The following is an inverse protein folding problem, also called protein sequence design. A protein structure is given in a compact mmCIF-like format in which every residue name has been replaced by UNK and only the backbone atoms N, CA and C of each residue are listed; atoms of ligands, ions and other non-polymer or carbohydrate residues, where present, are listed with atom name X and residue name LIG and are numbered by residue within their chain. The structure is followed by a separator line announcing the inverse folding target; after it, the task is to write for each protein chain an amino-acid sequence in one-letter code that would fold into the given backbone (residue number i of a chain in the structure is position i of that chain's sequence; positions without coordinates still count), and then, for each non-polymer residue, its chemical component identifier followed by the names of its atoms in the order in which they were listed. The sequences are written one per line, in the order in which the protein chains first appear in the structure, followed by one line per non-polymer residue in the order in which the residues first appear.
data_IF_485760308850
#
_entry.id   IF_485760308850
#
_cell.length_a   1.000
_cell.length_b   1.000
_cell.length_c   1.000
_cell.angle_alpha   90.00
_cell.angle_beta   90.00
_cell.angle_gamma   90.00
#
_symmetry.space_group_name_H-M   'P 1'
#
loop_
_entity.id
_entity.type
_entity.pdbx_description
1 polymer ?
#
# COMPACT_ATOMS: atom_id res chain seq x y z
N UNK A 1 20.85 -27.26 -9.73
CA UNK A 1 19.53 -26.29 -9.10
C UNK A 1 20.09 -25.05 -9.29
N UNK A 2 18.68 -24.53 -9.48
CA UNK A 2 18.94 -23.01 -10.26
C UNK A 2 18.92 -22.10 -9.41
N UNK A 3 19.79 -20.77 -9.68
CA UNK A 3 19.90 -20.05 -9.27
C UNK A 3 18.40 -18.67 -8.89
N UNK A 4 17.37 -19.29 -9.94
CA UNK A 4 16.08 -18.75 -9.76
C UNK A 4 15.46 -19.18 -8.24
N UNK A 5 15.59 -19.92 -8.11
CA UNK A 5 15.46 -20.62 -6.30
C UNK A 5 15.80 -19.50 -5.46
N UNK A 6 16.98 -19.60 -4.94
CA UNK A 6 18.01 -18.54 -4.37
C UNK A 6 16.98 -17.29 -4.85
N UNK A 7 16.99 -16.70 -5.58
CA UNK A 7 16.48 -15.31 -5.69
C UNK A 7 14.67 -15.01 -5.53
N UNK A 8 14.13 -16.25 -5.48
CA UNK A 8 12.40 -16.28 -5.44
C UNK A 8 12.32 -16.62 -4.36
N UNK A 9 13.02 -16.86 -2.59
CA UNK A 9 12.23 -17.50 -1.38
C UNK A 9 13.04 -16.25 -0.60
N UNK A 10 14.22 -15.60 -0.57
CA UNK A 10 14.87 -15.09 0.20
C UNK A 10 14.43 -13.66 0.47
N UNK A 11 14.67 -12.19 -0.98
CA UNK A 11 13.83 -11.17 -1.29
C UNK A 11 13.36 -10.69 0.06
N UNK A 12 12.00 -10.84 0.26
CA UNK A 12 11.23 -10.57 1.94
C UNK A 12 11.80 -10.29 2.79
N UNK A 13 12.10 -11.37 3.03
CA UNK A 13 13.17 -11.28 4.41
C UNK A 13 14.50 -10.63 4.50
N UNK A 14 15.29 -10.51 3.39
CA UNK A 14 16.12 -10.05 3.19
C UNK A 14 16.39 -8.49 2.96
N UNK A 15 14.83 -8.08 2.55
CA UNK A 15 14.56 -6.85 2.63
C UNK A 15 14.34 -6.06 4.22
N UNK A 16 13.77 -6.88 4.68
CA UNK A 16 13.68 -6.56 5.87
C UNK A 16 15.03 -6.40 6.87
N UNK A 17 15.30 -7.49 6.90
CA UNK A 17 16.75 -7.48 7.46
C UNK A 17 17.62 -6.55 7.14
N UNK A 18 17.84 -6.47 5.53
CA UNK A 18 18.11 -4.98 5.22
C UNK A 18 17.98 -3.95 5.83
N UNK A 19 17.00 -3.17 6.07
CA UNK A 19 16.75 -2.39 6.66
C UNK A 19 17.28 -2.28 8.13
N UNK A 20 16.97 -3.59 8.66
CA UNK A 20 16.81 -3.19 10.12
C UNK A 20 18.48 -3.15 10.48
N UNK A 21 19.26 -3.95 9.31
CA UNK A 21 20.56 -3.85 9.56
C UNK A 21 21.24 -2.43 8.96
N UNK A 22 20.23 -1.88 8.24
CA UNK A 22 20.55 -0.58 8.08
C UNK A 22 20.27 0.59 8.95
N UNK A 23 19.60 0.43 9.84
CA UNK A 23 19.18 1.51 10.73
C UNK A 23 20.37 0.93 11.55
N UNK A 24 20.65 -0.05 12.01
CA UNK A 24 21.81 -0.51 13.06
C UNK A 24 23.06 0.57 12.72
N UNK A 25 23.89 0.07 11.26
CA UNK A 25 24.66 0.27 10.75
C UNK A 25 25.47 1.63 10.32
N UNK A 26 23.85 2.10 9.94
CA UNK A 26 24.58 3.74 8.88
C UNK A 26 25.05 3.80 7.23
N UNK A 27 25.36 2.45 7.21
CA UNK A 27 26.00 2.11 6.22
C UNK A 27 25.50 1.08 5.20
N UNK A 28 24.23 1.19 5.66
CA UNK A 28 23.16 0.65 3.97
C UNK A 28 22.93 1.93 3.40
N UNK A 29 23.06 2.03 2.34
CA UNK A 29 22.81 3.01 1.13
C UNK A 29 21.26 3.12 0.90
N UNK A 30 20.42 4.30 1.53
CA UNK A 30 18.98 3.99 0.93
C UNK A 30 18.99 3.15 -0.61
N UNK A 31 20.10 3.13 -1.62
CA UNK A 31 19.97 3.14 -2.94
C UNK A 31 20.28 1.44 -2.99
N UNK A 32 20.95 0.53 -2.35
CA UNK A 32 20.07 -0.53 -1.76
C UNK A 32 19.56 -1.11 -1.35
N UNK A 33 18.52 -0.33 -0.89
CA UNK A 33 16.97 -0.87 -0.19
C UNK A 33 16.40 -0.55 -1.77
N UNK A 34 16.53 0.67 -2.32
CA UNK A 34 16.14 0.59 -3.89
C UNK A 34 16.24 -0.12 -5.24
N UNK A 35 17.21 -0.34 -5.12
CA UNK A 35 17.65 -1.32 -6.01
C UNK A 35 17.61 -2.67 -5.80
N UNK A 36 17.00 -3.23 -4.63
CA UNK A 36 16.37 -4.60 -4.35
C UNK A 36 14.79 -4.51 -4.50
N UNK A 37 14.52 -3.21 -4.16
CA UNK A 37 13.17 -2.76 -4.35
C UNK A 37 12.92 -3.07 -5.91
N UNK A 38 13.80 -2.45 -6.52
CA UNK A 38 13.46 -2.31 -8.31
C UNK A 38 13.96 -3.64 -8.85
N UNK A 39 14.42 -4.89 -8.41
CA UNK A 39 14.55 -5.95 -8.28
C UNK A 39 13.51 -6.66 -8.47
N UNK A 40 12.56 -6.09 -7.21
CA UNK A 40 11.47 -7.53 -7.17
C UNK A 40 10.54 -6.77 -7.38
N UNK A 41 10.19 -5.36 -7.89
CA UNK A 41 9.06 -4.72 -9.56
C UNK A 41 9.41 -5.47 -10.31
N UNK A 42 10.84 -5.93 -11.27
CA UNK A 42 11.03 -6.37 -12.02
C UNK A 42 10.42 -8.08 -12.05
N UNK A 43 10.44 -8.15 -10.58
CA UNK A 43 10.06 -10.09 -10.75
C UNK A 43 8.65 -9.87 -10.64
N UNK A 44 8.36 -9.05 -10.62
CA UNK A 44 6.71 -9.17 -10.56
C UNK A 44 5.87 -9.44 -11.50
N UNK A 45 6.31 -9.23 -12.77
CA UNK A 45 5.86 -9.50 -14.15
C UNK A 45 5.40 -11.05 -14.72
N UNK A 46 5.69 -12.10 -13.79
CA UNK A 46 4.86 -12.87 -13.76
C UNK A 46 4.06 -13.84 -12.80
N UNK A 47 2.91 -14.52 -13.20
CA UNK A 47 1.94 -15.03 -12.19
C UNK A 47 2.96 -16.14 -11.57
N UNK A 48 3.38 -17.23 -11.38
CA UNK A 48 4.38 -17.94 -10.54
C UNK A 48 5.31 -17.20 -9.70
N UNK A 49 6.09 -16.37 -9.67
CA UNK A 49 6.90 -15.07 -8.72
C UNK A 49 6.17 -14.07 -7.86
N UNK A 50 4.55 -14.30 -8.67
CA UNK A 50 3.85 -13.27 -7.48
C UNK A 50 2.99 -14.07 -6.43
N UNK A 51 2.76 -15.33 -6.81
CA UNK A 51 2.54 -16.32 -6.07
C UNK A 51 3.58 -16.87 -5.15
N UNK A 52 4.62 -17.04 -5.09
CA UNK A 52 5.92 -17.25 -4.65
C UNK A 52 6.15 -15.96 -3.37
N UNK A 53 6.03 -14.57 -3.96
CA UNK A 53 6.92 -13.70 -3.33
C UNK A 53 5.65 -13.61 -2.50
N UNK A 54 4.31 -13.83 -2.53
CA UNK A 54 2.85 -13.82 -1.62
C UNK A 54 3.29 -15.05 -0.35
N UNK A 55 3.53 -16.14 -0.93
CA UNK A 55 3.79 -17.16 -0.11
C UNK A 55 5.20 -17.21 0.97
N UNK A 56 5.76 -15.74 0.70
CA UNK A 56 6.97 -15.44 1.15
C UNK A 56 7.22 -14.37 2.50
N UNK A 57 5.52 -14.14 2.55
CA UNK A 57 5.20 -13.13 3.55
C UNK A 57 5.58 -11.33 2.73
N UNK A 58 5.70 -11.21 1.79
CA UNK A 58 5.99 -10.10 1.11
C UNK A 58 4.86 -8.97 1.41
N UNK A 59 4.05 -9.87 1.79
CA UNK A 59 2.42 -8.30 1.74
C UNK A 59 3.06 -7.89 2.81
N UNK A 60 3.45 -8.81 3.91
CA UNK A 60 3.63 -8.05 5.35
C UNK A 60 4.97 -6.81 5.52
N UNK A 61 6.24 -7.77 4.69
CA UNK A 61 7.43 -7.25 5.07
C UNK A 61 7.12 -5.88 4.15
N UNK A 62 6.33 -5.37 3.22
CA UNK A 62 6.17 -4.49 2.18
C UNK A 62 5.20 -3.36 3.39
N UNK A 63 4.22 -3.76 4.06
CA UNK A 63 3.52 -2.57 4.93
C UNK A 63 4.43 -2.42 5.89
N UNK A 64 4.93 -3.12 6.58
CA UNK A 64 5.81 -2.75 8.03
C UNK A 64 7.20 -1.44 7.41
N UNK A 65 7.89 -2.10 6.40
CA UNK A 65 8.91 -1.29 5.57
C UNK A 65 8.06 -0.08 5.45
N UNK A 66 6.82 -0.19 4.57
CA UNK A 66 6.12 1.33 4.13
C UNK A 66 5.62 2.52 5.32
N UNK A 67 5.60 1.27 6.65
CA UNK A 67 4.99 2.25 7.55
C UNK A 67 5.87 2.47 8.22
N UNK A 68 6.85 1.69 8.93
CA UNK A 68 7.75 2.19 10.20
C UNK A 68 9.28 2.50 9.81
N UNK A 69 9.59 1.80 8.05
CA UNK A 69 11.47 1.91 7.93
C UNK A 69 11.76 3.09 6.88
N UNK A 70 10.67 3.17 6.20
CA UNK A 70 11.04 4.29 5.21
C UNK A 70 11.25 5.65 5.66
N UNK A 71 12.18 6.89 5.33
CA UNK A 71 11.89 8.22 5.94
C UNK A 71 11.14 8.53 5.04
N UNK A 72 10.20 9.72 5.46
CA UNK A 72 9.53 10.34 4.90
C UNK A 72 9.70 10.99 3.81
N UNK A 73 10.57 10.73 3.58
CA UNK A 73 11.42 12.01 2.09
C UNK A 73 11.96 11.51 1.00
N UNK A 74 12.36 9.69 1.53
CA UNK A 74 12.27 8.72 0.57
C UNK A 74 10.64 8.39 -0.20
N UNK A 75 10.30 9.38 -1.27
CA UNK A 75 9.45 8.91 -2.37
C UNK A 75 9.80 7.84 -3.15
N UNK A 76 10.71 7.92 -4.40
CA UNK A 76 11.03 6.52 -4.70
C UNK A 76 10.76 5.27 -4.04
N UNK A 77 11.61 5.05 -2.66
CA UNK A 77 11.16 3.19 -2.52
C UNK A 77 9.71 3.69 -2.03
N UNK A 78 8.94 4.84 -1.61
CA UNK A 78 7.43 4.47 -1.12
C UNK A 78 6.34 4.25 -2.41
N UNK A 79 7.10 5.02 -3.43
CA UNK A 79 6.36 4.32 -4.93
C UNK A 79 6.45 2.99 -5.62
N UNK A 80 7.74 2.40 -5.36
CA UNK A 80 8.49 0.92 -5.31
C UNK A 80 7.24 -0.06 -4.37
N UNK A 81 7.75 0.60 -2.97
CA UNK A 81 6.59 -0.47 -2.25
C UNK A 81 5.05 -0.51 -2.92
N UNK A 82 4.37 0.74 -3.18
CA UNK A 82 3.43 0.95 -3.24
C UNK A 82 3.08 0.15 -4.61
N UNK A 83 4.29 0.16 -5.65
CA UNK A 83 3.73 -0.57 -6.97
C UNK A 83 3.76 -2.13 -6.82
N UNK A 84 4.91 -2.77 -6.05
CA UNK A 84 4.78 -4.07 -5.77
C UNK A 84 3.58 -4.43 -4.58
N UNK A 85 3.52 -3.84 -3.79
CA UNK A 85 2.15 -3.88 -3.06
C UNK A 85 0.62 -4.20 -3.62
N UNK A 86 0.49 -3.57 -4.68
CA UNK A 86 -0.60 -2.85 -5.66
C UNK A 86 -0.66 -4.50 -6.82
N UNK A 87 0.59 -4.84 -7.39
CA UNK A 87 0.92 -5.75 -7.81
C UNK A 87 0.60 -7.39 -7.09
N UNK A 88 0.94 -7.54 -5.62
CA UNK A 88 0.72 -8.79 -5.30
C UNK A 88 -0.94 -8.94 -5.28
N UNK A 89 -1.38 -7.40 -4.32
CA UNK A 89 -2.88 -7.32 -3.57
C UNK A 89 -4.34 -8.21 -5.31
N UNK A 90 -3.39 -7.92 -6.43
CA UNK A 90 -4.56 -7.92 -7.58
C UNK A 90 -4.97 -9.54 -7.60
N UNK A 91 -3.78 -10.15 -6.74
CA UNK A 91 -4.33 -11.54 -6.77
C UNK A 91 -5.63 -12.01 -5.18
N UNK A 92 -6.13 -12.88 -5.61
CA UNK A 92 -6.69 -13.23 -4.20
C UNK A 92 -5.74 -13.97 -2.97
N UNK A 93 -4.82 -14.53 -3.14
CA UNK A 93 -3.99 -14.76 -2.22
C UNK A 93 -2.89 -13.84 -1.35
N UNK A 94 -2.32 -12.76 -2.43
CA UNK A 94 -2.36 -11.49 -1.60
C UNK A 94 -2.54 -10.68 -1.59
N UNK A 95 -4.30 -10.46 -1.86
CA UNK A 95 -5.63 -9.92 -1.00
C UNK A 95 -5.86 -10.21 0.17
N UNK A 96 -5.83 -11.71 0.24
CA UNK A 96 -5.79 -12.10 1.66
C UNK A 96 -4.74 -12.03 2.74
N UNK A 97 -3.44 -12.01 2.41
CA UNK A 97 -2.46 -11.40 2.86
C UNK A 97 -2.33 -10.15 3.59
N UNK A 98 -2.98 -9.29 2.74
CA UNK A 98 -2.95 -7.72 2.82
C UNK A 98 -4.30 -7.75 4.09
N UNK A 99 -5.09 -8.01 4.12
CA UNK A 99 -6.61 -8.24 4.89
C UNK A 99 -5.91 -8.86 6.31
N UNK A 100 -5.15 -9.64 6.42
CA UNK A 100 -4.53 -10.78 7.49
C UNK A 100 -3.49 -9.54 7.95
N UNK A 101 -2.97 -8.69 7.53
CA UNK A 101 -2.39 -7.38 8.18
C UNK A 101 -2.98 -6.14 9.32
N UNK A 102 -3.12 -5.46 10.42
CA UNK A 102 -3.36 -4.90 11.18
C UNK A 102 -3.09 -3.61 10.71
N UNK A 103 -2.29 -3.36 10.08
CA UNK A 103 -1.92 -1.91 9.62
C UNK A 103 -1.88 -1.37 8.36
N UNK A 104 -3.17 -2.49 7.73
CA UNK A 104 -2.82 -2.74 6.13
C UNK A 104 -3.50 -0.90 5.44
N UNK A 105 -4.53 -0.96 6.32
CA UNK A 105 -5.38 0.65 5.72
C UNK A 105 -4.24 1.51 6.63
N UNK A 106 -4.02 1.94 7.50
CA UNK A 106 -3.15 3.05 7.92
C UNK A 106 -2.24 3.56 7.28
N UNK A 107 -0.86 2.58 6.54
CA UNK A 107 0.13 2.46 5.99
C UNK A 107 -0.60 2.80 4.42
N UNK A 108 -1.57 2.42 3.76
CA UNK A 108 -1.87 2.88 2.20
C UNK A 108 -2.71 4.52 2.81
N UNK A 109 -3.35 4.51 3.72
CA UNK A 109 -4.30 6.24 3.98
C UNK A 109 -2.74 6.91 4.42
N UNK A 110 -1.50 6.54 5.26
CA UNK A 110 -0.70 7.21 5.43
C UNK A 110 -0.08 7.60 3.88
N UNK A 111 -0.09 7.47 3.16
CA UNK A 111 0.34 7.67 1.65
C UNK A 111 -0.31 8.45 0.69
N UNK A 112 -1.52 8.41 0.85
CA UNK A 112 -2.56 9.34 0.08
C UNK A 112 -2.19 10.60 0.57
N UNK A 113 -2.15 11.53 -0.78
CA UNK A 113 -1.46 13.11 -0.45
C UNK A 113 -0.31 13.43 0.18
N UNK A 114 0.43 12.44 0.02
CA UNK A 114 1.81 12.74 0.64
C UNK A 114 2.61 13.31 -0.71
N UNK A 115 3.60 14.01 -0.43
CA UNK A 115 4.40 14.51 -1.04
C UNK A 115 5.08 13.78 -2.09
N UNK A 116 4.69 12.46 -2.10
CA UNK A 116 5.57 11.12 -2.70
C UNK A 116 4.92 11.80 -4.31
N UNK A 117 3.85 11.04 -5.21
CA UNK A 117 3.53 11.77 -6.65
C UNK A 117 2.10 11.41 -6.75
N UNK A 118 1.37 11.74 -7.65
CA UNK A 118 0.40 11.37 -7.93
C UNK A 118 -0.15 10.08 -8.65
N UNK A 119 1.14 8.96 -8.96
CA UNK A 119 1.27 7.91 -9.10
C UNK A 119 1.18 7.00 -7.54
N UNK A 120 1.90 7.58 -6.86
CA UNK A 120 1.48 6.80 -5.51
C UNK A 120 0.13 6.88 -5.05
N UNK A 121 -1.00 8.01 -5.30
CA UNK A 121 -1.68 8.52 -5.15
C UNK A 121 -2.67 7.44 -5.44
N UNK A 122 -2.73 7.40 -7.44
CA UNK A 122 -3.34 6.31 -7.87
C UNK A 122 -3.14 4.74 -7.52
N UNK A 123 -2.06 4.00 -7.12
CA UNK A 123 -1.57 2.82 -6.65
C UNK A 123 -1.93 2.79 -5.32
N UNK A 124 -2.22 4.03 -4.56
CA UNK A 124 -2.99 3.56 -2.99
C UNK A 124 -4.05 3.62 -2.94
N UNK A 125 -5.39 4.20 -3.96
CA UNK A 125 -6.33 4.14 -4.24
C UNK A 125 -7.01 2.90 -4.82
N UNK A 126 -5.92 2.77 -5.80
CA UNK A 126 -6.23 0.58 -6.01
C UNK A 126 -6.08 0.40 -5.46
N UNK A 127 -4.76 0.13 -4.89
CA UNK A 127 -4.45 -0.98 -3.29
C UNK A 127 -6.07 -0.96 -1.97
N UNK A 128 -6.77 0.55 -2.11
CA UNK A 128 -7.85 0.60 -1.03
C UNK A 128 -9.09 -0.05 -2.24
N UNK A 129 -8.95 0.23 -3.45
CA UNK A 129 -10.59 -0.16 -4.06
C UNK A 129 -10.15 -2.11 -4.01
N UNK A 130 -9.13 -2.62 -4.01
CA UNK A 130 -8.97 -3.76 -3.67
C UNK A 130 -9.48 -4.19 -2.58
N UNK A 131 -8.90 -3.58 -1.20
CA UNK A 131 -9.65 -4.14 0.17
C UNK A 131 -10.61 -4.23 -0.11
N UNK A 132 -11.73 -3.19 -0.52
CA UNK A 132 -13.13 -3.00 -0.88
C UNK A 132 -13.70 -4.21 -1.56
N UNK A 133 -13.22 -4.35 -2.77
CA UNK A 133 -13.72 -5.89 -3.27
C UNK A 133 -13.70 -6.80 -2.53
N UNK A 134 -12.91 -7.13 -2.32
CA UNK A 134 -12.53 -8.25 -1.09
C UNK A 134 -13.90 -8.37 -0.28
N UNK A 135 -14.39 -7.36 0.31
CA UNK A 135 -15.00 -7.42 1.75
C UNK A 135 -16.27 -6.63 1.73
N UNK A 136 -17.28 -7.50 1.89
CA UNK A 136 -18.34 -7.07 2.34
C UNK A 136 -18.41 -6.75 3.96
N UNK A 137 -17.54 -6.90 4.79
CA UNK A 137 -16.90 -7.09 6.29
C UNK A 137 -17.23 -5.71 6.41
N UNK A 138 -17.52 -5.57 7.90
CA UNK A 138 -18.11 -4.05 8.55
C UNK A 138 -16.49 -3.94 9.43
N UNK A 139 -16.02 -4.62 9.24
CA UNK A 139 -14.28 -4.64 10.13
C UNK A 139 -13.30 -3.14 9.63
N UNK A 140 -13.08 -3.24 8.14
CA UNK A 140 -12.54 -2.76 6.87
C UNK A 140 -12.72 -1.35 7.43
N UNK A 141 -14.19 -1.19 7.29
CA UNK A 141 -14.79 0.22 7.55
C UNK A 141 -14.61 1.21 8.73
N UNK A 142 -14.44 0.37 9.88
CA UNK A 142 -14.28 1.04 11.33
C UNK A 142 -12.87 0.96 10.71
N UNK A 143 -11.82 0.45 10.63
CA UNK A 143 -10.78 0.63 10.48
C UNK A 143 -10.10 2.33 9.67
N UNK A 144 -10.96 2.07 8.65
CA UNK A 144 -10.72 3.77 8.00
C UNK A 144 -10.69 5.16 8.65
N UNK A 145 -12.04 4.78 9.84
CA UNK A 145 -12.25 5.69 10.47
C UNK A 145 -11.56 6.00 11.22
N UNK A 146 -11.03 4.90 11.72
CA UNK A 146 -10.16 5.00 12.78
C UNK A 146 -8.81 5.50 12.79
N UNK A 147 -8.51 5.52 11.19
CA UNK A 147 -7.01 5.81 10.41
C UNK A 147 -7.62 7.28 9.73
N UNK A 148 -8.73 7.89 9.67
CA UNK A 148 -8.95 8.54 8.92
C UNK A 148 -9.08 8.97 7.58
N UNK A 149 -8.99 7.72 6.99
CA UNK A 149 -8.81 7.43 5.60
C UNK A 149 -10.09 8.33 4.37
N UNK A 150 -11.48 8.86 5.22
CA UNK A 150 -12.19 9.17 4.82
C UNK A 150 -12.01 11.10 4.68
N UNK A 151 -10.77 11.50 5.87
CA UNK A 151 -10.56 12.80 5.44
C UNK A 151 -9.79 13.18 4.62
N UNK A 152 -8.98 12.22 4.22
CA UNK A 152 -7.77 11.96 3.30
C UNK A 152 -8.54 11.99 1.92
N UNK A 153 -9.34 10.96 1.66
CA UNK A 153 -10.24 11.53 0.17
C UNK A 153 -10.58 12.48 -0.03
N UNK A 154 -11.32 13.37 1.11
CA UNK A 154 -11.89 14.34 0.54
C UNK A 154 -10.66 15.34 0.50
N UNK A 155 -9.13 15.29 1.52
CA UNK A 155 -8.65 16.35 0.99
C UNK A 155 -8.29 15.82 -0.23
N UNK A 156 -7.88 14.66 -0.78
CA UNK A 156 -7.75 14.50 -2.16
C UNK A 156 -8.30 15.45 -3.31
N UNK A 157 -9.91 14.72 -3.30
CA UNK A 157 -10.79 15.68 -4.09
C UNK A 157 -10.68 16.89 -4.03
N UNK A 158 -10.26 17.93 -3.04
CA UNK A 158 -10.04 19.21 -2.70
C UNK A 158 -8.62 19.41 -3.26
N UNK A 159 -7.84 18.78 -3.74
CA UNK A 159 -6.46 18.82 -4.39
C UNK A 159 -6.43 19.27 -5.51
N UNK A 160 -5.85 19.86 -6.28
CA UNK A 160 -5.30 20.03 -7.83
C UNK A 160 -5.05 18.78 -8.37
N UNK A 161 -5.23 17.25 -8.18
CA UNK A 161 -5.03 16.33 -8.64
C UNK A 161 -6.15 15.89 -10.32
N UNK A 162 -5.60 15.13 -10.75
CA UNK A 162 -6.17 14.78 -11.65
C UNK A 162 -7.45 14.52 -12.09
N UNK A 163 -8.54 14.37 -12.74
CA UNK A 163 -9.72 14.20 -12.72
C UNK A 163 -10.33 12.73 -12.40
N UNK A 164 -9.83 11.99 -13.12
CA UNK A 164 -9.81 10.59 -12.84
C UNK A 164 -9.59 10.07 -11.18
N UNK A 165 -8.38 11.11 -10.47
CA UNK A 165 -8.42 10.25 -9.09
C UNK A 165 -8.92 10.94 -8.42
N UNK A 166 -10.11 11.84 -8.68
CA UNK A 166 -11.04 12.23 -7.59
C UNK A 166 -12.21 11.56 -8.31
N UNK A 167 -12.58 10.95 -9.24
CA UNK A 167 -13.59 10.08 -9.50
C UNK A 167 -13.09 8.87 -8.83
N UNK A 168 -12.49 8.26 -8.90
CA UNK A 168 -11.80 6.72 -7.85
C UNK A 168 -12.09 7.19 -6.47
N UNK A 169 -11.40 8.30 -5.94
CA UNK A 169 -11.94 8.83 -4.41
C UNK A 169 -13.42 8.61 -4.08
N UNK A 170 -14.33 9.67 -5.02
CA UNK A 170 -15.66 9.95 -4.30
C UNK A 170 -16.29 7.99 -4.99
N UNK A 171 -15.93 7.17 -5.92
CA UNK A 171 -16.55 6.02 -5.45
C UNK A 171 -16.13 5.15 -4.72
N UNK A 172 -15.20 5.17 -3.91
CA UNK A 172 -14.39 4.81 -2.99
C UNK A 172 -15.82 5.10 -1.64
N UNK A 173 -15.54 6.49 -1.50
CA UNK A 173 -16.78 7.16 -0.70
C UNK A 173 -18.16 6.72 -0.81
N UNK A 174 -18.21 7.10 -1.75
CA UNK A 174 -20.05 5.87 -2.35
C UNK A 174 -20.04 4.92 -2.23
N UNK A 175 -19.56 4.02 -2.14
CA UNK A 175 -19.41 2.35 -1.80
C UNK A 175 -20.17 1.93 -0.34
N UNK A 176 -19.28 2.72 0.61
CA UNK A 176 -20.23 2.81 1.75
C UNK A 176 -20.95 3.74 2.51
N UNK A 177 -20.78 4.64 1.81
CA UNK A 177 -21.94 6.21 2.45
C UNK A 177 -22.39 6.09 3.85
N UNK A 178 -23.92 5.04 3.83
CA UNK A 178 -24.44 4.32 4.78
C UNK A 178 -23.86 3.99 6.32
N UNK A 179 -22.37 3.55 6.09
CA UNK A 179 -21.51 3.95 7.32
C UNK A 179 -20.81 4.90 7.87
N UNK A 180 -20.20 5.41 6.83
CA UNK A 180 -19.55 6.83 7.12
C UNK A 180 -20.65 7.79 7.52
N UNK A 181 -21.67 8.17 6.89
CA UNK A 181 -22.30 9.34 7.87
C UNK A 181 -23.29 9.83 9.17
N UNK A 182 -22.69 8.34 9.97
CA UNK A 182 -22.89 8.33 11.44
C UNK A 182 -21.17 8.29 12.14
N UNK A 183 -20.37 8.46 11.70
CA UNK A 183 -19.08 8.60 11.84
C UNK A 183 -19.13 10.24 11.99
N UNK A 184 -18.72 10.68 13.36
CA UNK A 184 -18.37 12.54 13.66
C UNK A 184 -17.23 12.97 12.80
N UNK A 185 -16.52 12.68 11.83
CA UNK A 185 -15.60 12.45 10.71
C UNK A 185 -16.25 13.29 10.06
N UNK A 186 -17.32 12.57 9.50
CA UNK A 186 -17.95 13.29 8.34
C UNK A 186 -19.33 14.79 8.66
N UNK A 187 -18.53 15.63 8.38
CA UNK A 187 -19.23 17.19 7.86
C UNK A 187 -19.46 17.23 7.42
N UNK A 188 -20.59 17.25 7.06
CA UNK A 188 -21.75 17.15 5.62
C UNK A 188 -22.04 18.11 4.10
N UNK A 189 -21.64 18.99 4.42
CA UNK A 189 -21.36 19.76 3.09
C UNK A 189 -19.97 19.70 2.25
N UNK A 190 -20.45 18.46 1.67
CA UNK A 190 -19.46 18.61 0.17
C UNK A 190 -19.39 16.66 -0.38
N UNK A 191 -20.60 16.53 -0.30
CA UNK A 191 -21.06 15.49 -0.79
C UNK A 191 -22.22 15.99 -1.75
N UNK A 192 -22.69 17.12 -1.92
CA UNK A 192 -23.18 17.88 -3.37
C UNK A 192 -22.56 17.95 -4.54
#
# INVERSE_FOLDING_TARGET
MKSSALKRLVMPKILTKFVDFARENDKVTQQGLEAALHIMLATCHGHGNLAQLVKSGAVHELIELGLSQLPSDNKNATELVLGILRQLCSRADGGAELLSHAARIAMVTEKIITAVSPAADDMALEILTEVFRFLARGGVVREMVRVGTVGKLRQLIQSRCSLALKEKAKDILRTHFCVWKNSHCVGVPTLI
#
